data_IF_742145257974
#
_entry.id   IF_742145257974
#
_cell.length_a   1.000
_cell.length_b   1.000
_cell.length_c   1.000
_cell.angle_alpha   90.00
_cell.angle_beta   90.00
_cell.angle_gamma   90.00
#
_symmetry.space_group_name_H-M   'P 1'
#
loop_
_entity.id
_entity.type
_entity.pdbx_description
1 polymer ?
#
# COMPACT_ATOMS: atom_id res chain seq x y z
N UNK A 1 -10.57 53.68 -1.80
CA UNK A 1 -11.17 52.20 -1.50
C UNK A 1 -10.65 51.03 -2.48
N UNK A 2 -11.05 51.42 -4.12
CA UNK A 2 -10.99 50.58 -5.06
C UNK A 2 -9.52 50.21 -5.30
N UNK A 3 -8.17 51.00 -5.29
CA UNK A 3 -7.41 50.42 -5.65
C UNK A 3 -6.68 49.36 -4.45
N UNK A 4 -7.30 49.66 -3.06
CA UNK A 4 -6.55 48.21 -1.96
C UNK A 4 -6.98 47.17 -2.16
N UNK A 5 -8.29 46.82 -2.80
CA UNK A 5 -8.99 46.07 -3.37
C UNK A 5 -7.81 45.10 -4.46
N UNK A 6 -7.69 45.34 -5.62
CA UNK A 6 -6.57 45.43 -6.56
C UNK A 6 -5.55 44.73 -6.04
N UNK A 7 -4.81 45.45 -5.38
CA UNK A 7 -3.96 44.53 -5.09
C UNK A 7 -3.58 43.38 -4.19
N UNK A 8 -4.55 43.37 -3.55
CA UNK A 8 -4.69 41.83 -2.86
C UNK A 8 -5.25 40.62 -3.44
N UNK A 9 -6.22 40.96 -4.21
CA UNK A 9 -6.70 40.04 -5.51
C UNK A 9 -5.53 39.71 -6.34
N UNK A 10 -4.57 40.31 -7.22
CA UNK A 10 -3.59 39.68 -7.73
C UNK A 10 -2.83 39.47 -6.26
N UNK A 11 -1.96 39.78 -5.47
CA UNK A 11 -1.39 38.99 -4.56
C UNK A 11 -1.93 37.75 -4.16
N UNK A 12 -3.29 37.25 -4.23
CA UNK A 12 -4.08 36.08 -3.87
C UNK A 12 -3.51 35.01 -5.46
N UNK A 13 -3.70 35.43 -6.22
CA UNK A 13 -3.67 34.86 -7.47
C UNK A 13 -2.27 34.94 -8.02
N UNK A 14 -1.32 35.36 -7.69
CA UNK A 14 0.46 35.23 -7.87
C UNK A 14 0.17 34.03 -6.82
N UNK A 15 0.12 34.06 -5.50
CA UNK A 15 0.29 32.97 -4.25
C UNK A 15 0.03 31.63 -5.12
N UNK A 16 -1.03 31.44 -5.40
CA UNK A 16 -1.72 30.49 -5.93
C UNK A 16 -1.45 29.75 -7.08
N UNK A 17 -0.69 31.03 -8.47
CA UNK A 17 -0.15 30.36 -9.46
C UNK A 17 1.35 29.77 -9.07
N UNK A 18 2.02 30.66 -8.13
CA UNK A 18 3.61 29.86 -7.46
C UNK A 18 3.01 28.41 -6.89
N UNK A 19 2.15 28.36 -6.23
CA UNK A 19 1.83 26.94 -5.53
C UNK A 19 1.58 26.01 -6.15
N UNK A 20 0.64 26.32 -7.03
CA UNK A 20 0.66 25.18 -8.14
C UNK A 20 1.63 25.01 -9.07
N UNK A 21 2.29 25.50 -9.65
CA UNK A 21 3.60 25.60 -10.14
C UNK A 21 4.89 24.16 -9.65
N UNK A 22 5.11 25.10 -7.71
CA UNK A 22 6.02 24.32 -7.30
C UNK A 22 5.24 22.63 -7.24
N UNK A 23 4.15 22.38 -6.79
CA UNK A 23 3.39 21.08 -6.48
C UNK A 23 3.95 20.51 -7.45
N UNK A 24 3.12 20.95 -8.82
CA UNK A 24 3.36 20.10 -10.26
C UNK A 24 4.46 19.66 -10.34
N UNK A 25 5.33 20.46 -10.22
CA UNK A 25 6.95 20.11 -10.01
C UNK A 25 7.65 19.30 -9.46
N UNK A 26 7.00 19.39 -7.87
CA UNK A 26 7.06 18.28 -7.08
C UNK A 26 6.79 16.91 -7.58
N UNK A 27 5.41 16.51 -7.98
CA UNK A 27 5.02 15.41 -8.53
C UNK A 27 5.08 15.12 -9.69
N UNK A 28 6.58 15.96 -10.49
CA UNK A 28 6.61 15.63 -11.92
C UNK A 28 8.51 14.69 -11.47
N UNK A 29 8.44 15.60 -10.40
CA UNK A 29 9.91 15.05 -9.89
C UNK A 29 10.39 13.77 -8.93
N UNK A 30 9.15 13.76 -8.38
CA UNK A 30 8.94 12.19 -7.56
C UNK A 30 8.35 10.96 -8.55
N UNK A 31 8.13 11.54 -9.45
CA UNK A 31 7.66 10.47 -10.84
C UNK A 31 8.66 10.07 -11.21
N UNK A 32 9.70 11.40 -11.83
CA UNK A 32 11.06 11.00 -12.77
C UNK A 32 12.03 10.24 -11.27
N UNK A 33 12.08 10.50 -10.35
CA UNK A 33 12.89 9.78 -9.19
C UNK A 33 12.40 8.11 -9.34
N UNK A 34 10.68 8.12 -9.03
CA UNK A 34 10.51 6.59 -9.09
C UNK A 34 11.01 5.80 -10.09
N UNK A 35 10.27 6.55 -11.58
CA UNK A 35 10.73 5.71 -12.29
C UNK A 35 12.50 5.61 -12.72
N UNK A 36 13.22 6.20 -12.17
CA UNK A 36 15.13 6.15 -11.70
C UNK A 36 15.17 5.15 -10.97
N UNK A 37 14.05 4.94 -10.27
CA UNK A 37 14.11 3.54 -9.38
C UNK A 37 13.90 2.22 -9.81
N UNK A 38 12.73 2.74 -10.87
CA UNK A 38 11.65 1.48 -10.75
C UNK A 38 13.28 0.97 -12.32
N UNK A 39 13.74 1.75 -12.85
CA UNK A 39 14.68 1.28 -14.17
C UNK A 39 16.28 0.44 -13.27
N UNK A 40 16.36 0.99 -12.12
CA UNK A 40 17.14 -0.20 -11.43
C UNK A 40 16.79 -1.20 -10.68
N UNK A 41 15.59 -1.46 -10.27
CA UNK A 41 14.71 -2.41 -9.75
C UNK A 41 14.46 -3.74 -10.73
N UNK A 42 13.66 -3.09 -12.12
CA UNK A 42 13.90 -3.80 -12.95
C UNK A 42 15.00 -4.48 -13.64
N UNK A 43 16.06 -3.57 -14.08
CA UNK A 43 16.86 -4.03 -15.10
C UNK A 43 17.73 -5.16 -13.79
N UNK A 44 17.89 -4.87 -12.72
CA UNK A 44 18.44 -5.29 -11.56
C UNK A 44 17.76 -7.05 -11.14
N UNK A 45 16.54 -7.18 -11.57
CA UNK A 45 15.51 -8.24 -11.48
C UNK A 45 15.59 -9.12 -12.78
N UNK A 46 15.57 -8.15 -14.13
CA UNK A 46 15.44 -9.09 -15.26
C UNK A 46 16.85 -8.88 -16.36
N UNK A 47 17.79 -8.74 -15.38
CA UNK A 47 19.15 -8.69 -15.81
C UNK A 47 19.62 -7.16 -17.01
N UNK A 48 18.69 -6.23 -17.19
CA UNK A 48 18.96 -5.95 -18.27
C UNK A 48 19.39 -4.39 -17.95
N UNK A 49 21.12 -4.61 -18.41
CA UNK A 49 22.24 -3.78 -18.03
C UNK A 49 21.46 -2.00 -18.18
N UNK A 50 21.17 -2.03 -19.82
CA UNK A 50 21.20 -1.06 -20.42
C UNK A 50 20.09 0.08 -19.10
N UNK A 51 19.25 -0.59 -18.57
CA UNK A 51 18.36 0.40 -17.23
C UNK A 51 18.95 0.37 -15.75
N UNK A 52 19.73 -0.18 -15.92
CA UNK A 52 20.79 -0.12 -14.84
C UNK A 52 21.48 1.34 -15.10
N UNK A 53 22.44 0.96 -16.17
CA UNK A 53 23.39 2.14 -16.92
C UNK A 53 22.44 3.46 -16.77
N UNK A 54 21.22 3.17 -16.95
CA UNK A 54 20.00 4.55 -17.58
C UNK A 54 20.08 4.76 -15.85
N UNK A 55 20.14 3.84 -14.97
CA UNK A 55 19.32 4.84 -13.44
C UNK A 55 20.57 5.53 -13.24
N UNK A 56 21.91 4.82 -12.97
CA UNK A 56 22.97 5.55 -12.62
C UNK A 56 24.03 6.43 -12.96
N UNK A 57 24.14 7.44 -12.61
CA UNK A 57 25.54 8.59 -13.15
C UNK A 57 26.44 7.65 -13.67
N UNK A 58 27.44 8.04 -14.76
CA UNK A 58 28.47 7.18 -14.83
C UNK A 58 29.18 7.09 -13.93
N UNK A 59 29.92 8.73 -12.77
CA UNK A 59 30.58 8.21 -11.43
C UNK A 59 30.03 8.12 -10.62
N UNK A 60 29.11 7.23 -10.77
CA UNK A 60 28.44 6.91 -9.42
C UNK A 60 29.06 5.94 -8.19
N UNK A 61 29.34 6.05 -7.21
CA UNK A 61 29.38 5.29 -6.10
C UNK A 61 28.51 4.51 -5.52
N UNK A 62 28.78 3.11 -5.67
CA UNK A 62 27.77 1.98 -4.58
C UNK A 62 28.74 1.58 -3.62
N UNK A 63 28.31 1.39 -2.48
CA UNK A 63 29.56 0.70 -1.03
C UNK A 63 28.78 -0.30 -0.39
N UNK A 64 28.94 -1.23 -0.93
CA UNK A 64 28.57 -2.64 -0.99
C UNK A 64 29.16 -3.38 0.20
N UNK A 65 28.28 -4.51 1.02
CA UNK A 65 29.48 -5.48 1.64
C UNK A 65 30.55 -6.41 0.78
N UNK A 66 31.21 -6.16 1.17
CA UNK A 66 32.54 -7.06 0.55
C UNK A 66 32.65 -8.25 1.31
N UNK A 67 33.64 -9.26 1.41
CA UNK A 67 34.06 -9.82 2.17
C UNK A 67 34.43 -9.79 3.03
N UNK A 68 34.32 -10.62 4.40
CA UNK A 68 35.10 -10.35 5.86
C UNK A 68 34.70 -8.84 6.26
N UNK A 69 33.45 -7.81 5.95
CA UNK A 69 33.09 -6.90 6.32
C UNK A 69 34.12 -5.53 5.51
N UNK A 70 34.97 -5.89 4.65
CA UNK A 70 35.45 -5.15 3.33
C UNK A 70 34.61 -4.18 2.55
N UNK A 71 34.90 -2.69 2.76
CA UNK A 71 34.10 -2.01 1.46
C UNK A 71 34.28 -2.71 0.24
N UNK A 72 33.14 -2.53 -0.62
CA UNK A 72 33.40 -3.65 -2.01
C UNK A 72 32.68 -1.89 -2.58
N UNK A 73 33.38 -1.33 -3.29
CA UNK A 73 33.04 0.06 -3.67
C UNK A 73 33.21 -0.36 -5.14
N UNK A 74 31.91 0.48 -6.48
CA UNK A 74 31.54 0.11 -7.42
C UNK A 74 30.91 1.40 -8.34
N UNK A 75 31.37 1.32 -9.27
CA UNK A 75 30.48 2.56 -10.14
C UNK A 75 29.07 1.87 -10.39
N UNK A 76 28.16 2.73 -10.71
CA UNK A 76 27.03 2.33 -11.78
C UNK A 76 27.31 1.27 -12.72
N UNK A 77 28.33 1.86 -13.85
CA UNK A 77 28.13 0.85 -15.06
C UNK A 77 28.98 -0.54 -14.73
N UNK A 78 29.84 -0.53 -13.49
CA UNK A 78 30.48 -1.70 -13.08
C UNK A 78 29.47 -3.09 -12.34
N UNK A 79 28.59 -2.31 -11.69
CA UNK A 79 27.49 -2.99 -10.82
C UNK A 79 26.40 -3.72 -11.98
N UNK A 80 26.24 -2.72 -13.00
CA UNK A 80 25.61 -3.53 -13.91
C UNK A 80 26.48 -4.55 -15.00
N UNK A 81 27.74 -4.95 -14.93
CA UNK A 81 28.03 -6.08 -15.10
C UNK A 81 28.19 -7.26 -14.56
N UNK A 82 28.05 -7.06 -13.38
CA UNK A 82 27.58 -8.30 -12.67
C UNK A 82 25.91 -8.61 -13.02
N UNK A 83 25.29 -8.28 -14.05
CA UNK A 83 23.87 -8.93 -14.38
C UNK A 83 24.11 -9.31 -15.48
N UNK A 84 23.81 -10.52 -16.06
CA UNK A 84 24.27 -11.07 -17.73
C UNK A 84 23.17 -10.94 -18.71
N UNK A 85 24.23 -10.29 -19.72
CA UNK A 85 23.36 -9.85 -21.03
C UNK A 85 22.56 -11.15 -21.68
N UNK A 86 23.10 -12.24 -21.86
CA UNK A 86 22.60 -13.69 -22.17
C UNK A 86 21.48 -13.81 -21.37
N UNK A 87 21.18 -13.37 -20.83
CA UNK A 87 19.66 -13.41 -19.58
C UNK A 87 19.07 -12.37 -19.49
N UNK A 88 19.02 -11.39 -20.32
CA UNK A 88 18.03 -10.41 -20.62
C UNK A 88 17.10 -10.49 -20.61
N UNK A 89 16.27 -9.66 -19.52
CA UNK A 89 14.45 -10.03 -19.72
C UNK A 89 14.30 -11.51 -19.16
N UNK A 90 15.35 -11.89 -18.93
CA UNK A 90 14.92 -13.44 -17.85
C UNK A 90 14.76 -12.95 -16.09
N UNK A 91 13.56 -13.00 -15.42
CA UNK A 91 13.28 -13.10 -13.93
C UNK A 91 14.27 -13.42 -13.34
N UNK A 92 15.12 -13.06 -12.91
CA UNK A 92 16.59 -13.60 -11.63
C UNK A 92 16.00 -13.76 -10.35
N UNK A 93 14.86 -13.94 -9.87
CA UNK A 93 14.29 -13.88 -8.63
C UNK A 93 14.30 -12.89 -7.45
N UNK A 94 15.08 -11.90 -7.98
CA UNK A 94 15.22 -10.29 -7.16
C UNK A 94 13.80 -9.98 -7.33
N UNK A 95 13.05 -9.57 -6.24
CA UNK A 95 11.99 -8.77 -5.99
C UNK A 95 12.17 -7.75 -5.32
N UNK A 96 11.78 -6.63 -6.14
CA UNK A 96 12.32 -5.29 -5.89
C UNK A 96 11.39 -4.40 -5.57
N UNK A 97 10.97 -3.93 -4.97
CA UNK A 97 9.71 -2.49 -4.76
C UNK A 97 10.73 -1.50 -4.04
N UNK A 98 9.99 0.16 -4.48
CA UNK A 98 10.39 0.96 -3.72
C UNK A 98 9.81 1.00 -2.44
N UNK A 99 10.19 1.54 -1.56
CA UNK A 99 9.77 2.35 0.13
C UNK A 99 9.42 3.45 0.37
N UNK A 100 10.22 4.33 -0.39
CA UNK A 100 10.26 5.36 0.00
C UNK A 100 10.67 6.67 -1.02
N UNK A 101 10.86 7.61 -1.14
CA UNK A 101 10.92 8.83 -1.78
C UNK A 101 11.18 10.79 -0.93
N UNK A 102 12.52 10.89 -1.05
CA UNK A 102 12.09 12.47 -0.56
C UNK A 102 12.73 13.44 -1.15
N UNK A 103 12.43 14.47 -1.51
CA UNK A 103 12.52 15.43 -2.83
C UNK A 103 13.19 16.53 -2.24
N UNK A 104 14.09 16.93 -2.24
CA UNK A 104 14.60 18.36 -1.81
C UNK A 104 15.12 19.22 -3.30
N UNK A 105 14.54 19.55 -3.94
CA UNK A 105 14.85 20.76 -4.41
C UNK A 105 15.57 20.09 -5.93
N UNK A 106 17.05 19.94 -6.08
CA UNK A 106 17.94 19.47 -7.56
C UNK A 106 18.60 18.36 -6.59
N UNK A 107 18.46 17.49 -5.02
CA UNK A 107 18.49 16.24 -4.45
C UNK A 107 17.28 15.51 -4.18
N UNK A 108 17.58 14.13 -4.11
CA UNK A 108 16.85 13.30 -3.42
C UNK A 108 17.19 12.30 -2.84
N UNK A 109 16.66 11.51 -2.08
CA UNK A 109 17.12 9.87 -1.73
C UNK A 109 15.80 9.31 -1.79
N UNK A 110 16.23 7.95 -2.12
CA UNK A 110 15.17 6.71 -2.02
C UNK A 110 15.49 5.96 -1.46
N UNK A 111 14.77 5.06 -1.31
CA UNK A 111 14.91 3.68 -0.39
C UNK A 111 14.34 2.54 -1.00
N UNK A 112 14.54 1.56 -1.22
CA UNK A 112 14.14 0.59 -1.69
C UNK A 112 14.32 -0.77 -1.00
N UNK A 113 14.05 -1.95 -1.11
CA UNK A 113 13.66 -3.26 -0.34
C UNK A 113 14.14 -4.24 -2.04
N UNK A 114 14.86 -5.09 -1.45
CA UNK A 114 14.98 -6.64 -2.79
C UNK A 114 15.09 -8.11 -2.03
N UNK A 115 13.96 -8.54 -2.25
CA UNK A 115 13.62 -9.74 -1.36
C UNK A 115 14.03 -10.91 -2.58
N UNK A 116 14.99 -11.85 -2.43
CA UNK A 116 15.50 -13.19 -2.90
C UNK A 116 15.13 -14.23 -2.29
N UNK A 117 13.80 -14.58 -2.32
CA UNK A 117 13.73 -15.91 -1.18
C UNK A 117 13.99 -17.44 -1.40
N UNK A 118 14.46 -17.61 -2.81
CA UNK A 118 15.80 -18.79 -2.92
C UNK A 118 16.80 -18.45 -1.92
N UNK A 119 17.10 -17.49 -1.50
CA UNK A 119 18.36 -17.27 -0.95
C UNK A 119 18.31 -16.94 0.58
N UNK A 120 17.20 -16.60 1.00
CA UNK A 120 16.43 -16.18 2.03
C UNK A 120 16.98 -14.93 2.39
N UNK A 121 17.20 -13.79 1.88
CA UNK A 121 18.08 -12.64 2.38
C UNK A 121 17.05 -11.48 1.35
N UNK A 122 16.98 -10.20 2.19
CA UNK A 122 16.57 -8.85 1.77
C UNK A 122 17.78 -7.90 1.87
N UNK A 123 17.45 -7.42 1.16
CA UNK A 123 18.39 -6.30 1.31
C UNK A 123 17.26 -5.19 1.12
N UNK A 124 17.89 -3.73 2.21
CA UNK A 124 17.11 -2.60 1.66
C UNK A 124 18.96 -1.59 1.35
N UNK A 125 17.72 -1.16 0.40
CA UNK A 125 18.82 -0.25 -0.51
C UNK A 125 18.33 1.48 -0.13
N UNK A 126 19.52 1.69 -0.03
CA UNK A 126 19.35 3.72 -0.12
C UNK A 126 20.38 4.30 -1.09
N UNK A 127 19.73 4.82 -1.79
CA UNK A 127 20.05 5.91 -2.90
C UNK A 127 19.95 7.50 -2.69
N UNK A 128 20.88 8.19 -3.24
CA UNK A 128 21.04 9.51 -2.94
C UNK A 128 21.07 10.08 -5.13
N UNK A 129 19.98 11.04 -4.82
CA UNK A 129 19.70 11.33 -6.41
C UNK A 129 20.23 12.35 -6.57
N UNK A 130 20.42 13.10 -7.95
CA UNK A 130 20.54 14.21 -8.32
C UNK A 130 20.30 14.63 -9.51
N UNK A 131 19.31 15.76 -9.85
CA UNK A 131 18.47 15.91 -10.96
C UNK A 131 19.32 16.80 -11.77
N UNK A 132 20.39 16.51 -12.74
CA UNK A 132 21.82 16.87 -13.75
C UNK A 132 20.87 16.77 -15.07
N UNK A 133 21.65 17.89 -15.93
CA UNK A 133 20.38 18.42 -17.05
C UNK A 133 19.22 17.96 -17.23
N UNK A 134 18.24 18.27 -16.24
CA UNK A 134 16.57 17.77 -16.40
C UNK A 134 16.38 16.32 -15.93
N UNK A 135 17.64 15.60 -15.82
CA UNK A 135 17.12 14.48 -15.62
C UNK A 135 17.95 13.83 -14.33
N UNK A 136 16.86 12.91 -13.54
CA UNK A 136 17.43 12.06 -11.91
C UNK A 136 18.11 11.23 -12.27
N UNK A 137 19.38 10.89 -11.87
CA UNK A 137 20.46 9.73 -11.67
C UNK A 137 20.68 9.64 -10.13
N UNK A 138 20.69 8.09 -9.93
CA UNK A 138 21.33 7.96 -8.89
C UNK A 138 22.90 8.35 -9.00
N UNK A 139 23.28 8.77 -7.83
CA UNK A 139 25.04 9.21 -7.89
C UNK A 139 25.33 8.33 -6.57
N UNK A 140 24.99 8.07 -5.89
CA UNK A 140 25.59 6.71 -5.04
C UNK A 140 24.23 6.18 -4.31
N UNK A 141 24.81 5.03 -3.87
CA UNK A 141 24.21 3.70 -3.41
C UNK A 141 24.35 3.31 -1.92
N UNK A 142 24.10 2.43 -1.11
CA UNK A 142 24.59 1.88 0.10
C UNK A 142 23.65 0.62 0.34
N UNK A 143 23.58 -0.22 0.54
CA UNK A 143 22.93 -1.52 0.86
C UNK A 143 23.15 -2.48 2.05
N UNK A 144 22.17 -2.43 2.90
CA UNK A 144 22.13 -3.99 3.96
C UNK A 144 21.62 -4.95 3.81
N UNK A 145 22.33 -5.67 4.25
CA UNK A 145 21.60 -7.45 3.89
C UNK A 145 21.27 -7.68 5.21
N UNK A 146 20.10 -8.05 5.31
CA UNK A 146 19.11 -8.84 6.46
C UNK A 146 19.09 -10.30 6.06
N UNK A 147 18.76 -11.32 6.93
CA UNK A 147 18.04 -12.11 6.78
C UNK A 147 16.57 -12.05 6.60
N UNK A 148 16.25 -12.92 5.61
CA UNK A 148 14.77 -12.87 5.35
C UNK A 148 13.80 -14.25 5.22
N UNK A 149 12.83 -14.18 5.96
CA UNK A 149 11.92 -15.44 6.45
C UNK A 149 11.89 -16.22 4.80
N UNK A 150 12.23 -17.63 4.55
CA UNK A 150 12.56 -18.39 3.63
C UNK A 150 11.41 -18.82 2.88
N UNK A 151 10.40 -17.87 2.56
CA UNK A 151 8.86 -17.83 2.60
C UNK A 151 9.08 -17.26 1.00
N UNK A 152 7.98 -17.96 -0.11
CA UNK A 152 8.12 -17.30 -1.50
C UNK A 152 7.90 -15.79 -1.01
N UNK A 153 8.70 -14.56 -1.70
CA UNK A 153 8.29 -13.26 -1.80
C UNK A 153 6.64 -13.23 -2.04
N UNK A 154 5.76 -13.39 -0.89
CA UNK A 154 4.44 -13.43 -1.21
C UNK A 154 4.04 -11.73 -0.57
N UNK A 155 3.63 -11.13 -1.67
CA UNK A 155 2.64 -9.99 -1.31
C UNK A 155 1.10 -10.20 -0.85
N UNK A 156 0.74 -9.08 0.09
CA UNK A 156 -0.69 -9.18 0.73
C UNK A 156 -1.13 -7.63 0.62
N UNK A 157 -2.00 -7.07 -0.66
CA UNK A 157 -2.77 -5.98 -1.07
C UNK A 157 -3.61 -5.02 -0.05
N UNK A 158 -3.11 -4.46 0.77
CA UNK A 158 -4.51 -3.82 1.65
C UNK A 158 -5.39 -2.42 0.83
N UNK A 159 -6.48 -2.85 0.78
CA UNK A 159 -7.16 -2.04 0.17
C UNK A 159 -7.74 -0.55 1.02
N UNK A 160 -7.52 0.80 0.62
CA UNK A 160 -7.79 1.53 1.39
C UNK A 160 -8.97 2.47 0.56
N UNK A 161 -9.28 3.81 1.52
CA UNK A 161 -10.28 4.69 0.24
C UNK A 161 -9.43 6.34 0.71
N UNK A 162 -10.04 6.38 -1.10
CA UNK A 162 -9.35 8.28 -0.64
C UNK A 162 -10.15 9.43 0.06
N UNK A 163 -11.69 8.86 0.32
CA UNK A 163 -13.11 9.11 0.77
C UNK A 163 -12.69 10.44 2.44
N UNK A 164 -12.53 11.28 2.27
CA UNK A 164 -12.12 12.15 3.22
C UNK A 164 -12.99 12.71 4.14
N UNK A 165 -14.31 12.31 3.46
CA UNK A 165 -15.75 12.95 4.32
C UNK A 165 -17.46 12.23 3.84
N UNK A 166 -17.82 12.15 4.91
CA UNK A 166 -19.30 11.25 4.51
C UNK A 166 -19.96 11.61 3.53
N UNK A 167 -20.83 11.24 2.33
CA UNK A 167 -21.09 11.50 1.83
C UNK A 167 -22.30 12.47 1.93
N UNK A 168 -22.46 13.24 1.29
CA UNK A 168 -23.75 14.71 1.82
C UNK A 168 -23.65 15.29 3.02
N UNK A 169 -22.23 15.14 4.12
CA UNK A 169 -22.12 15.79 5.30
C UNK A 169 -21.13 16.94 5.43
N UNK A 170 -20.81 17.28 6.35
CA UNK A 170 -19.64 17.94 6.75
C UNK A 170 -19.03 16.79 7.59
N UNK A 171 -19.19 15.86 8.14
CA UNK A 171 -18.29 14.66 9.13
C UNK A 171 -17.37 14.06 8.27
N UNK A 172 -16.10 14.18 8.10
CA UNK A 172 -14.86 13.49 8.27
C UNK A 172 -15.14 12.06 8.18
N UNK A 173 -14.25 11.52 7.15
CA UNK A 173 -14.15 10.40 7.24
C UNK A 173 -12.65 9.45 7.16
N UNK A 174 -12.23 8.46 7.30
CA UNK A 174 -10.74 8.27 7.34
C UNK A 174 -10.46 6.58 7.15
N UNK A 175 -9.73 6.42 7.08
CA UNK A 175 -9.22 5.04 7.08
C UNK A 175 -8.81 4.58 8.69
N UNK A 176 -9.58 3.63 9.20
CA UNK A 176 -9.24 3.21 10.80
C UNK A 176 -7.65 2.99 10.81
N UNK A 177 -6.93 3.50 11.51
CA UNK A 177 -5.58 3.64 11.94
C UNK A 177 -4.58 2.55 12.62
N UNK A 178 -5.89 2.09 13.28
CA UNK A 178 -5.24 0.88 14.34
C UNK A 178 -5.40 -0.45 13.19
N UNK A 179 -6.58 -0.59 12.43
CA UNK A 179 -6.72 -1.76 11.44
C UNK A 179 -5.59 -1.91 10.39
N UNK A 180 -5.01 -0.52 10.17
CA UNK A 180 -3.76 -0.74 8.96
C UNK A 180 -3.11 -0.58 10.14
N UNK A 181 -2.56 -0.26 10.83
CA UNK A 181 -1.32 -0.54 11.98
C UNK A 181 -0.97 -1.88 12.43
N UNK A 182 -2.28 -2.68 13.27
CA UNK A 182 -2.06 -4.07 12.97
C UNK A 182 -1.92 -4.77 12.29
N UNK A 183 -2.48 -5.01 11.11
CA UNK A 183 -2.84 -5.14 10.16
C UNK A 183 -1.28 -5.34 9.37
N UNK A 184 -0.98 -4.54 8.79
CA UNK A 184 0.66 -4.32 8.36
C UNK A 184 1.61 -4.95 9.51
N UNK A 185 1.84 -4.36 10.99
CA UNK A 185 2.50 -5.04 11.65
C UNK A 185 2.43 -6.53 11.43
N UNK A 186 1.50 -7.34 11.75
CA UNK A 186 1.54 -8.72 11.51
C UNK A 186 2.14 -9.29 10.28
N UNK A 187 1.73 -8.72 8.96
CA UNK A 187 1.82 -9.36 7.86
C UNK A 187 3.52 -9.03 7.57
N UNK A 188 4.25 -7.82 8.00
CA UNK A 188 5.79 -7.52 7.98
C UNK A 188 6.35 -8.31 9.13
N UNK A 189 5.88 -8.51 9.97
CA UNK A 189 6.75 -9.58 11.17
C UNK A 189 6.52 -11.35 10.59
N UNK A 190 5.92 -11.12 9.68
CA UNK A 190 5.51 -12.94 8.97
C UNK A 190 6.55 -12.91 7.84
N UNK A 191 6.90 -11.53 7.36
CA UNK A 191 7.69 -11.90 6.46
C UNK A 191 7.13 -11.52 4.81
N UNK A 192 6.29 -10.73 5.04
CA UNK A 192 5.06 -10.40 4.18
C UNK A 192 5.22 -8.82 3.04
N UNK A 193 5.61 -8.97 2.11
CA UNK A 193 5.13 -7.52 1.37
C UNK A 193 4.46 -6.66 1.86
N UNK A 194 3.38 -5.71 2.18
CA UNK A 194 2.37 -5.18 1.81
C UNK A 194 2.86 -3.76 1.53
N UNK A 195 1.74 -4.08 0.47
CA UNK A 195 0.97 -2.64 -0.39
C UNK A 195 0.04 -2.41 -0.20
N UNK A 196 0.00 -0.82 -0.21
CA UNK A 196 -1.53 -0.24 -0.33
C UNK A 196 -2.03 0.46 -1.79
N UNK A 197 -3.09 0.00 -1.67
CA UNK A 197 -4.10 0.53 -2.98
C UNK A 197 -5.05 1.48 -2.27
N UNK A 198 -5.23 2.58 -3.19
CA UNK A 198 -6.75 3.26 -3.29
C UNK A 198 -6.82 3.77 -4.72
N UNK A 199 -8.33 3.87 -4.80
CA UNK A 199 -9.30 4.35 -6.07
C UNK A 199 -8.31 5.28 -6.97
N UNK A 200 -8.10 6.40 -6.25
CA UNK A 200 -7.07 7.16 -7.01
C UNK A 200 -5.37 7.08 -6.70
N UNK A 201 -5.21 6.18 -5.46
CA UNK A 201 -3.60 6.41 -5.00
C UNK A 201 -3.75 7.69 -4.34
N UNK A 202 -2.27 8.35 -3.94
CA UNK A 202 -1.78 9.27 -3.16
C UNK A 202 -2.12 8.72 -2.15
N UNK A 203 -2.35 10.14 -1.29
CA UNK A 203 -2.67 10.06 0.12
C UNK A 203 -3.96 9.88 0.54
N UNK A 204 -4.23 8.72 1.87
CA UNK A 204 -5.44 8.73 2.33
C UNK A 204 -5.72 9.78 3.60
N UNK A 205 -6.85 10.04 3.71
CA UNK A 205 -7.70 10.16 5.36
C UNK A 205 -7.39 9.26 6.41
N UNK A 206 -6.95 9.55 7.54
CA UNK A 206 -6.68 8.42 8.68
C UNK A 206 -7.66 9.00 9.85
N UNK A 207 -8.45 7.84 10.62
CA UNK A 207 -9.23 8.36 11.93
C UNK A 207 -8.60 7.73 12.84
N UNK A 208 -9.00 7.82 13.86
CA UNK A 208 -8.74 7.35 15.30
C UNK A 208 -7.19 6.99 15.60
N UNK A 209 -6.47 8.15 15.84
CA UNK A 209 -4.94 8.27 15.83
C UNK A 209 -5.28 8.07 17.64
N UNK A 210 -4.10 7.00 17.62
CA UNK A 210 -4.43 6.43 19.53
C UNK A 210 -2.55 6.83 19.61
N UNK A 211 -2.30 7.17 20.53
CA UNK A 211 -0.74 7.58 20.31
C UNK A 211 -0.60 6.92 22.22
N UNK A 212 -1.50 6.30 22.84
CA UNK A 212 -1.53 5.78 24.17
C UNK A 212 -0.61 4.41 23.88
N UNK A 213 -1.17 4.13 22.97
CA UNK A 213 -0.66 2.42 22.38
C UNK A 213 0.68 2.73 22.12
N UNK A 214 1.47 1.34 22.07
CA UNK A 214 2.87 1.57 22.00
C UNK A 214 3.17 1.05 20.11
N UNK A 215 2.42 0.36 20.13
CA UNK A 215 2.71 -0.17 18.59
C UNK A 215 1.81 0.74 17.65
N UNK A 216 0.89 0.97 18.04
CA UNK A 216 0.22 2.56 17.34
C UNK A 216 0.59 3.72 17.23
N UNK A 217 1.79 4.12 18.25
CA UNK A 217 2.55 5.40 18.43
C UNK A 217 3.86 4.83 17.56
N UNK A 218 4.49 3.74 17.54
CA UNK A 218 5.50 3.63 16.07
C UNK A 218 5.46 3.67 15.04
N UNK A 219 4.00 3.03 14.96
CA UNK A 219 3.68 3.30 13.11
C UNK A 219 3.71 4.72 12.92
N UNK A 220 2.44 5.37 13.87
CA UNK A 220 2.65 6.79 13.57
C UNK A 220 3.87 7.71 13.02
N UNK A 221 5.04 7.22 13.69
CA UNK A 221 6.12 7.66 13.79
C UNK A 221 7.52 6.95 12.71
N UNK A 222 6.57 6.11 12.23
CA UNK A 222 7.93 5.38 11.37
C UNK A 222 7.28 6.24 9.98
N UNK A 223 8.69 6.98 9.22
CA UNK A 223 8.48 7.14 8.37
C UNK A 223 8.00 6.72 6.54
N UNK A 224 8.62 5.55 7.09
CA UNK A 224 8.57 4.37 5.59
C UNK A 224 6.57 4.38 5.66
N UNK A 225 6.45 3.62 6.71
CA UNK A 225 4.85 3.18 6.94
C UNK A 225 3.94 4.74 6.43
N UNK A 226 3.91 6.06 7.24
CA UNK A 226 3.43 6.92 6.73
C UNK A 226 3.59 7.58 5.42
N UNK A 227 4.55 7.07 4.57
CA UNK A 227 4.94 7.59 3.26
C UNK A 227 4.06 6.42 2.63
N UNK A 228 4.10 5.56 2.96
CA UNK A 228 3.08 4.00 2.48
C UNK A 228 1.82 4.92 2.23
N UNK A 229 1.42 5.01 3.18
CA UNK A 229 -0.38 5.83 3.44
C UNK A 229 -0.48 6.92 2.84
N UNK A 230 0.69 7.75 2.85
CA UNK A 230 1.01 9.04 1.80
C UNK A 230 1.01 8.80 0.04
N UNK A 231 1.15 7.25 -0.15
CA UNK A 231 1.42 6.92 -1.06
C UNK A 231 1.29 6.08 -1.76
N UNK A 232 0.01 5.49 -1.60
CA UNK A 232 -0.92 4.51 -2.12
C UNK A 232 -0.72 4.22 -3.74
N UNK A 233 -0.63 3.06 -4.04
CA UNK A 233 -0.96 2.62 -5.54
C UNK A 233 -1.98 3.00 -5.97
N UNK A 234 -2.90 3.60 -7.14
CA UNK A 234 -3.72 3.98 -7.90
C UNK A 234 -4.15 2.41 -8.11
N UNK A 235 -5.27 2.12 -8.53
CA UNK A 235 -5.96 0.94 -8.73
C UNK A 235 -5.13 0.59 -10.34
N UNK A 236 -5.24 1.24 -11.57
CA UNK A 236 -4.63 1.34 -12.90
C UNK A 236 -3.59 0.55 -12.76
N UNK A 237 -2.48 0.42 -11.73
CA UNK A 237 -0.89 0.76 -11.62
C UNK A 237 -0.84 -1.42 -10.81
N UNK A 238 -2.44 -1.42 -10.27
CA UNK A 238 -2.27 -2.65 -9.34
C UNK A 238 -2.04 -3.64 -10.05
N UNK A 239 -0.98 -5.14 -10.20
CA UNK A 239 -0.92 -6.25 -10.94
C UNK A 239 -1.62 -7.55 -9.84
N UNK A 240 -2.56 -7.78 -10.19
CA UNK A 240 -3.39 -9.03 -9.45
C UNK A 240 -2.25 -10.35 -8.87
N UNK A 241 -1.58 -10.39 -10.15
CA UNK A 241 -0.09 -11.50 -9.65
C UNK A 241 0.71 -11.41 -9.30
N UNK A 242 0.29 -10.42 -8.80
CA UNK A 242 2.31 -10.01 -7.60
C UNK A 242 1.56 -10.09 -6.43
N UNK A 243 0.83 -10.65 -5.64
CA UNK A 243 -0.57 -10.69 -4.33
C UNK A 243 -0.56 -11.98 -4.37
N UNK A 244 -0.58 -12.79 -3.05
CA UNK A 244 -1.41 -13.71 -2.32
C UNK A 244 -2.62 -13.49 -2.13
N UNK A 245 -2.88 -12.69 -1.62
CA UNK A 245 -4.24 -12.38 -0.33
C UNK A 245 -4.44 -10.46 -1.10
N UNK A 246 -5.48 -10.17 -0.71
CA UNK A 246 -5.79 -9.10 -0.62
C UNK A 246 -6.88 -8.92 1.23
N UNK A 247 -6.80 -7.70 1.77
CA UNK A 247 -7.84 -7.26 2.58
C UNK A 247 -8.14 -6.07 2.19
N UNK A 248 -9.68 -5.57 3.03
CA UNK A 248 -9.98 -4.17 2.88
C UNK A 248 -9.92 -4.13 4.43
N UNK A 249 -9.56 -2.94 3.93
CA UNK A 249 -9.53 -2.07 5.77
C UNK A 249 -10.64 -1.60 5.81
N UNK A 250 -11.00 -1.03 7.23
CA UNK A 250 -12.40 -0.37 7.47
C UNK A 250 -12.13 1.35 7.60
N UNK A 251 -12.91 2.22 8.76
CA UNK A 251 -13.23 3.29 8.84
C UNK A 251 -13.86 3.54 8.22
N UNK A 252 -14.79 4.72 8.57
CA UNK A 252 -15.56 5.81 7.41
C UNK A 252 -15.36 5.98 6.22
N UNK A 253 -14.08 5.99 5.91
CA UNK A 253 -13.77 5.97 4.32
C UNK A 253 -14.00 4.32 3.78
N UNK A 254 -14.07 3.49 4.14
CA UNK A 254 -14.38 1.94 3.53
C UNK A 254 -15.88 2.55 2.74
N UNK A 255 -16.88 2.93 3.86
CA UNK A 255 -18.22 2.84 3.07
C UNK A 255 -18.57 2.84 1.76
N UNK A 256 -17.78 3.90 0.65
CA UNK A 256 -18.38 4.53 -0.24
C UNK A 256 -16.91 4.53 -1.35
N UNK A 257 -16.98 4.73 -2.13
CA UNK A 257 -15.97 4.68 -3.10
C UNK A 257 -15.37 2.98 -3.32
N UNK A 258 -15.08 2.28 -2.58
CA UNK A 258 -14.55 0.75 -2.76
C UNK A 258 -15.96 -0.16 -3.17
N UNK A 259 -16.89 0.20 -2.62
CA UNK A 259 -17.93 -1.26 -2.77
C UNK A 259 -18.57 -1.36 -4.26
N UNK A 260 -18.11 -0.44 -5.02
CA UNK A 260 -18.31 0.05 -6.61
C UNK A 260 -17.17 -0.06 -7.71
N UNK A 261 -16.39 -0.23 -6.74
CA UNK A 261 -14.96 -0.17 -7.97
C UNK A 261 -14.69 -1.25 -8.77
N UNK A 262 -15.14 -1.20 -9.80
CA UNK A 262 -14.91 -2.40 -10.66
C UNK A 262 -13.69 -3.16 -10.84
N UNK A 263 -12.22 -2.06 -11.40
CA UNK A 263 -11.67 -2.65 -11.32
C UNK A 263 -10.74 -2.88 -9.89
N UNK A 264 -11.09 -2.54 -8.69
CA UNK A 264 -11.04 -3.35 -7.52
C UNK A 264 -11.53 -4.78 -7.25
N UNK A 265 -12.73 -4.95 -8.13
CA UNK A 265 -13.88 -6.21 -7.96
C UNK A 265 -12.54 -7.15 -8.56
N UNK A 266 -12.49 -6.64 -9.92
CA UNK A 266 -11.78 -7.53 -10.76
C UNK A 266 -10.24 -8.47 -10.59
N UNK A 267 -10.02 -7.39 -9.82
CA UNK A 267 -8.24 -7.42 -9.03
C UNK A 267 -8.91 -8.45 -7.82
N UNK A 268 -9.52 -8.44 -7.02
CA UNK A 268 -9.74 -9.50 -6.21
C UNK A 268 -10.15 -11.09 -6.64
N UNK A 269 -11.24 -10.76 -7.25
CA UNK A 269 -11.70 -12.00 -7.85
C UNK A 269 -10.66 -12.81 -8.86
N UNK A 270 -9.53 -11.88 -9.42
CA UNK A 270 -8.57 -12.82 -9.99
C UNK A 270 -8.04 -13.48 -8.74
N UNK A 271 -7.15 -12.44 -7.77
CA UNK A 271 -6.74 -13.36 -6.62
C UNK A 271 -7.37 -14.84 -6.27
N UNK A 272 -8.83 -14.45 -5.75
CA UNK A 272 -9.57 -15.21 -5.17
C UNK A 272 -9.49 -16.32 -6.72
N UNK A 273 -10.42 -16.12 -7.37
CA UNK A 273 -10.86 -17.77 -8.08
C UNK A 273 -9.60 -18.15 -9.22
N UNK A 274 -8.54 -17.56 -9.57
CA UNK A 274 -7.30 -17.83 -10.39
C UNK A 274 -6.21 -18.13 -9.75
N UNK A 275 -6.03 -17.07 -8.66
CA UNK A 275 -4.54 -18.05 -7.91
C UNK A 275 -4.71 -18.51 -6.83
N UNK A 276 -6.42 -18.94 -6.52
CA UNK A 276 -6.14 -19.86 -4.81
C UNK A 276 -5.88 -18.70 -3.93
N UNK A 277 -6.01 -17.13 -4.10
CA UNK A 277 -5.49 -16.41 -2.74
C UNK A 277 -6.21 -16.37 -1.97
N UNK A 278 -6.10 -15.48 -1.03
CA UNK A 278 -6.94 -15.12 0.01
C UNK A 278 -7.60 -13.52 0.15
N UNK A 279 -8.63 -13.76 0.18
CA UNK A 279 -9.81 -12.25 0.54
C UNK A 279 -10.06 -11.80 1.87
N UNK A 280 -9.63 -10.81 2.44
CA UNK A 280 -10.39 -10.70 3.65
C UNK A 280 -10.79 -8.90 3.60
N UNK A 281 -11.58 -8.73 5.14
CA UNK A 281 -11.99 -7.54 5.19
C UNK A 281 -12.41 -7.29 6.54
N UNK A 282 -12.00 -6.04 7.05
CA UNK A 282 -12.35 -6.24 8.50
C UNK A 282 -12.94 -5.02 8.83
N UNK A 283 -13.71 -4.80 9.67
CA UNK A 283 -14.88 -3.91 10.43
C UNK A 283 -15.89 -3.09 9.41
N UNK A 284 -15.82 -2.22 8.19
CA UNK A 284 -16.88 -1.68 7.54
C UNK A 284 -15.86 -1.55 6.03
N UNK A 285 -14.54 -2.51 5.96
CA UNK A 285 -14.09 -3.21 4.35
C UNK A 285 -14.66 -4.24 4.33
N UNK A 286 -15.60 -4.57 4.93
CA UNK A 286 -17.02 -5.78 4.45
C UNK A 286 -17.66 -5.20 3.05
N UNK A 287 -17.72 -3.73 3.43
CA UNK A 287 -18.47 -3.03 2.17
C UNK A 287 -17.85 -3.88 1.05
N UNK A 288 -16.22 -3.67 1.22
CA UNK A 288 -15.40 -3.59 -0.28
C UNK A 288 -16.11 -5.58 -1.07
N UNK A 289 -16.16 -5.84 -0.04
CA UNK A 289 -16.24 -7.60 -0.56
C UNK A 289 -18.25 -7.51 -1.03
N UNK A 290 -19.20 -6.76 -0.70
CA UNK A 290 -20.21 -6.90 -0.67
C UNK A 290 -20.97 -7.44 -2.12
N UNK A 291 -19.93 -6.87 -3.07
CA UNK A 291 -20.55 -6.48 -4.81
C UNK A 291 -19.89 -7.89 -5.29
N UNK A 292 -18.25 -8.35 -4.62
CA UNK A 292 -17.84 -9.36 -5.31
C UNK A 292 -18.66 -10.62 -5.86
N UNK A 293 -18.83 -10.82 -7.74
CA UNK A 293 -19.46 -12.07 -8.05
C UNK A 293 -18.64 -13.16 -8.24
N UNK A 294 -18.77 -14.03 -8.26
CA UNK A 294 -17.74 -15.06 -8.89
C UNK A 294 -18.15 -15.28 -10.26
N UNK A 295 -17.41 -16.19 -10.98
CA UNK A 295 -17.24 -16.68 -12.44
C UNK A 295 -18.91 -17.11 -12.81
N UNK A 296 -19.58 -18.00 -11.32
CA UNK A 296 -20.58 -18.19 -11.84
C UNK A 296 -21.87 -17.74 -11.59
N UNK A 297 -21.40 -15.75 -11.09
CA UNK A 297 -22.97 -15.56 -11.07
C UNK A 297 -22.74 -14.95 -9.86
N UNK A 298 -22.55 -15.81 -8.71
CA UNK A 298 -23.52 -15.96 -7.05
C UNK A 298 -22.45 -14.56 -6.61
N UNK A 299 -22.80 -14.51 -5.50
CA UNK A 299 -21.85 -13.27 -4.35
C UNK A 299 -20.68 -14.11 -4.02
N UNK A 300 -19.49 -14.07 -3.43
CA UNK A 300 -18.69 -14.76 -2.96
C UNK A 300 -19.30 -14.65 -1.45
N UNK A 301 -19.94 -14.01 -0.96
CA UNK A 301 -20.52 -13.63 0.11
C UNK A 301 -21.25 -14.87 0.36
N UNK A 302 -22.17 -15.06 -0.32
CA UNK A 302 -23.66 -16.27 -0.14
C UNK A 302 -22.95 -17.39 0.24
N UNK A 303 -23.90 -17.36 1.17
CA UNK A 303 -23.85 -18.99 2.15
C UNK A 303 -22.70 -19.07 2.75
N UNK A 304 -22.01 -18.25 2.98
CA UNK A 304 -20.59 -18.11 4.21
C UNK A 304 -21.51 -17.62 5.09
N UNK A 305 -20.73 -17.93 6.23
CA UNK A 305 -20.38 -17.25 7.78
C UNK A 305 -19.16 -16.12 7.36
N UNK A 306 -20.04 -15.20 7.62
CA UNK A 306 -18.50 -13.97 7.92
C UNK A 306 -19.56 -12.85 8.89
N UNK A 307 -18.67 -12.01 9.32
CA UNK A 307 -18.91 -10.72 10.59
C UNK A 307 -18.53 -9.61 9.61
N UNK A 308 -18.67 -8.49 10.19
CA UNK A 308 -18.68 -7.26 10.29
C UNK A 308 -19.07 -5.98 11.18
N UNK A 309 -18.85 -4.99 11.32
CA UNK A 309 -19.74 -4.22 12.53
C UNK A 309 -20.71 -4.29 12.53
N UNK A 310 -21.30 -4.78 13.51
CA UNK A 310 -23.02 -5.08 13.72
C UNK A 310 -23.44 -4.24 13.94
N UNK A 311 -25.06 -4.08 13.53
CA UNK A 311 -26.15 -3.14 13.54
C UNK A 311 -26.27 -2.83 15.21
N UNK A 312 -26.31 -4.00 16.07
CA UNK A 312 -26.04 -3.73 17.44
C UNK A 312 -25.22 -2.91 18.15
N UNK A 313 -24.39 -2.52 17.55
CA UNK A 313 -23.41 -1.41 18.04
C UNK A 313 -23.12 -0.41 17.63
N UNK A 314 -23.99 -0.09 16.13
CA UNK A 314 -23.67 1.45 15.57
C UNK A 314 -24.56 2.76 16.46
N UNK A 315 -24.14 3.72 17.04
CA UNK A 315 -24.94 4.86 17.27
C UNK A 315 -25.81 5.32 16.07
N UNK A 316 -27.29 4.63 16.14
CA UNK A 316 -28.23 5.06 15.00
C UNK A 316 -28.79 6.31 14.98
N UNK A 317 -28.37 7.66 16.33
CA UNK A 317 -28.69 8.82 16.57
C UNK A 317 -27.47 9.76 16.32
N UNK A 318 -26.63 9.22 15.78
CA UNK A 318 -25.35 9.40 15.04
C UNK A 318 -25.67 10.31 13.55
N UNK A 319 -25.55 11.66 13.22
CA UNK A 319 -25.47 12.34 11.96
C UNK A 319 -25.01 11.56 11.08
N UNK A 320 -23.75 10.75 10.92
CA UNK A 320 -23.05 10.10 10.50
C UNK A 320 -24.63 8.65 9.44
N UNK A 321 -25.22 8.12 10.50
CA UNK A 321 -26.03 6.57 10.01
C UNK A 321 -27.41 7.39 9.51
N UNK A 322 -27.84 8.70 10.62
CA UNK A 322 -28.81 9.43 9.56
C UNK A 322 -28.44 9.92 8.66
N UNK A 323 -27.66 9.90 8.08
CA UNK A 323 -27.26 10.57 6.66
C UNK A 323 -26.85 9.36 5.69
N UNK A 324 -26.70 8.25 6.27
CA UNK A 324 -26.18 7.13 5.47
C UNK A 324 -26.80 6.15 6.41
N UNK A 325 -27.83 5.59 6.45
CA UNK A 325 -28.68 4.70 7.15
C UNK A 325 -28.07 3.29 6.46
N UNK A 326 -27.34 2.92 6.06
CA UNK A 326 -26.94 1.69 5.84
C UNK A 326 -25.57 0.51 6.84
N UNK A 327 -26.08 -0.58 6.66
CA UNK A 327 -25.27 -1.06 7.61
C UNK A 327 -24.45 -2.28 6.83
N UNK A 328 -23.55 -2.66 7.54
CA UNK A 328 -22.70 -3.94 6.43
C UNK A 328 -23.18 -5.44 7.03
N UNK A 329 -24.00 -5.63 8.04
CA UNK A 329 -24.70 -6.59 8.58
C UNK A 329 -26.22 -6.53 7.60
N UNK A 330 -26.76 -5.86 7.21
CA UNK A 330 -27.50 -5.34 6.02
C UNK A 330 -27.59 -6.19 4.58
N UNK A 331 -26.26 -5.42 4.05
CA UNK A 331 -25.56 -5.90 2.76
C UNK A 331 -25.33 -7.46 2.96
N UNK A 332 -24.64 -7.87 3.66
CA UNK A 332 -24.03 -8.97 4.09
C UNK A 332 -25.62 -10.15 4.31
N UNK A 333 -26.07 -9.79 4.86
CA UNK A 333 -27.14 -10.71 4.98
C UNK A 333 -28.50 -10.38 3.31
N UNK A 334 -28.56 -9.18 3.03
CA UNK A 334 -29.13 -8.88 1.88
C UNK A 334 -28.57 -9.69 0.66
N UNK A 335 -26.98 -10.56 0.47
CA UNK A 335 -26.35 -11.08 -0.44
C UNK A 335 -26.36 -13.00 -0.16
N UNK A 336 -27.07 -12.90 0.84
CA UNK A 336 -27.04 -14.16 1.41
C UNK A 336 -25.94 -14.61 2.29
N UNK A 337 -25.32 -13.75 2.85
CA UNK A 337 -24.42 -14.40 3.76
C UNK A 337 -24.87 -14.38 5.00
N UNK A 338 -24.09 -15.56 5.78
CA UNK A 338 -24.57 -16.14 7.25
C UNK A 338 -24.13 -15.28 8.41
N UNK A 339 -24.75 -13.93 8.72
CA UNK A 339 -23.87 -13.08 9.44
C UNK A 339 -23.75 -13.70 11.55
N UNK A 340 -22.08 -13.25 11.75
CA UNK A 340 -22.20 -13.70 12.85
C UNK A 340 -21.58 -12.79 13.64
N UNK A 341 -21.45 -12.33 15.21
CA UNK A 341 -20.98 -11.19 15.72
C UNK A 341 -20.43 -11.48 16.88
N UNK A 342 -19.37 -11.43 17.66
CA UNK A 342 -18.89 -11.28 18.87
C UNK A 342 -19.51 -10.06 20.02
N UNK A 343 -18.73 -10.08 21.11
CA UNK A 343 -19.48 -9.07 22.11
C UNK A 343 -18.35 -7.85 21.42
N UNK A 344 -19.17 -6.51 22.49
CA UNK A 344 -18.70 -5.19 21.90
C UNK A 344 -17.19 -5.33 22.58
N UNK A 345 -16.37 -4.26 21.68
CA UNK A 345 -15.15 -4.17 21.95
C UNK A 345 -13.78 -5.51 22.37
N UNK A 346 -14.33 -7.05 21.76
CA UNK A 346 -14.05 -7.84 21.93
C UNK A 346 -13.33 -8.04 20.39
N UNK A 347 -11.96 -8.65 20.26
CA UNK A 347 -11.46 -9.57 18.67
C UNK A 347 -12.85 -10.68 18.53
N UNK A 348 -13.14 -10.21 17.20
CA UNK A 348 -14.17 -11.60 16.65
C UNK A 348 -13.89 -11.85 15.38
N UNK A 349 -13.42 -12.98 15.12
CA UNK A 349 -13.06 -13.58 13.41
C UNK A 349 -13.88 -14.66 12.60
N UNK A 350 -13.98 -14.33 11.75
CA UNK A 350 -14.98 -15.72 11.11
C UNK A 350 -13.90 -16.16 9.86
N UNK A 351 -13.38 -17.36 9.37
CA UNK A 351 -12.85 -17.62 8.83
C UNK A 351 -13.71 -18.77 7.73
N UNK A 352 -14.25 -18.76 6.27
CA UNK A 352 -15.29 -19.97 5.38
C UNK A 352 -14.39 -20.26 4.41
N UNK A 353 -13.73 -21.10 4.10
CA UNK A 353 -12.52 -21.35 3.08
C UNK A 353 -11.79 -20.44 2.88
N UNK A 354 -11.19 -19.60 1.72
CA UNK A 354 -10.39 -18.49 1.36
C UNK A 354 -10.80 -17.03 1.97
N UNK A 355 -12.25 -17.13 2.52
CA UNK A 355 -12.32 -15.83 3.19
C UNK A 355 -12.67 -15.77 4.65
N UNK A 356 -11.51 -14.44 5.22
CA UNK A 356 -11.37 -14.04 6.41
C UNK A 356 -11.92 -12.78 6.78
N UNK A 357 -12.78 -12.68 7.40
CA UNK A 357 -13.76 -11.33 8.14
C UNK A 357 -13.76 -11.15 9.50
N UNK A 358 -13.43 -9.78 9.90
CA UNK A 358 -13.28 -9.29 11.63
C UNK A 358 -13.89 -8.11 11.72
N UNK A 359 -14.68 -8.55 12.73
CA UNK A 359 -15.74 -7.67 13.62
C UNK A 359 -15.52 -6.13 13.68
N UNK A 360 -13.97 -5.57 14.05
CA UNK A 360 -13.88 -4.58 14.56
C UNK A 360 -12.67 -4.21 14.61
N UNK A 361 -11.74 -3.30 15.12
CA UNK A 361 -10.12 -2.86 14.38
C UNK A 361 -9.36 -4.08 15.67
N UNK A 362 -10.05 -4.38 17.00
CA UNK A 362 -9.54 -5.64 17.94
C UNK A 362 -9.22 -6.84 17.20
N UNK A 363 -9.71 -6.88 16.25
CA UNK A 363 -10.03 -8.43 15.19
C UNK A 363 -8.70 -8.07 14.17
N UNK A 364 -8.16 -7.42 13.91
CA UNK A 364 -7.17 -6.41 12.63
C UNK A 364 -5.77 -7.69 12.70
N UNK A 365 -5.39 -8.32 13.96
CA UNK A 365 -4.33 -9.06 14.44
C UNK A 365 -5.02 -10.65 13.72
N UNK A 366 -6.08 -11.05 14.48
CA UNK A 366 -6.53 -11.95 14.13
C UNK A 366 -6.90 -12.32 12.46
N UNK A 367 -7.52 -11.46 11.92
CA UNK A 367 -7.35 -11.46 10.32
C UNK A 367 -6.40 -11.62 9.74
N UNK A 368 -5.40 -10.77 9.97
CA UNK A 368 -3.92 -11.16 9.38
C UNK A 368 -3.29 -12.44 9.90
N UNK A 369 -3.12 -12.81 10.76
CA UNK A 369 -2.50 -14.55 11.32
C UNK A 369 -3.48 -15.07 10.73
N UNK A 370 -4.81 -15.24 10.35
CA UNK A 370 -5.35 -16.26 9.60
C UNK A 370 -5.84 -16.36 8.14
N UNK A 371 -5.25 -15.11 7.29
CA UNK A 371 -4.90 -14.96 6.49
C UNK A 371 -3.16 -15.46 6.03
N UNK A 372 -2.30 -15.76 7.13
CA UNK A 372 -0.80 -15.71 6.60
C UNK A 372 -1.28 -16.93 6.81
N UNK A 373 -1.78 -17.60 7.93
CA UNK A 373 -2.42 -19.28 8.00
C UNK A 373 -2.98 -20.35 7.02
N UNK A 374 -3.93 -19.29 5.90
CA UNK A 374 -4.67 -19.85 4.96
C UNK A 374 -3.48 -19.53 3.96
N UNK A 375 -2.26 -19.19 3.40
CA UNK A 375 -1.12 -18.54 2.60
C UNK A 375 -0.03 -19.57 2.86
N UNK A 376 -0.15 -20.17 3.68
CA UNK A 376 0.31 -21.04 4.21
C UNK A 376 0.38 -22.60 4.17
N UNK A 377 -0.72 -22.77 3.47
CA UNK A 377 -0.92 -24.11 3.27
C UNK A 377 -0.59 -24.36 1.56
#
# INVERSE_FOLDING_TARGET
MIQFLLRTVLACCLLSITAAGTAATADQDENAIRETVRLYLHGTSFNVQSEINQAFHASSRLYLDGKNDAEWELSGPEYAKLFSQEKAMQFNGRHGRLIKVEVSGKVATAKAEIHIPQQGVRYVDVFLLKKIAGNWKIVSKSADREPAAPRQARKVLLVVSNVHQYPGTKVNAGNNFPELAYTYDAFRKAGYAVDFVSPEGGAIPLEMIVTSDALLKKHLYDSDFMWALANTMPVSEVRADDYAGMAFVGGGAAIVGIPDNKPLQDIALRIYEQQGGVIAAICHGTEGIKNLKLSDGTFLIQGKVLTSFPDAFINKESPVYKAYPFSAEGSIKGHGGIFRHGASGKSHVEVDGRLVTGMSWESSVGVAQSMIRLLEQ
#
